data_IF_196997467742
#
_entry.id   IF_196997467742
#
_cell.length_a   1.000
_cell.length_b   1.000
_cell.length_c   1.000
_cell.angle_alpha   90.00
_cell.angle_beta   90.00
_cell.angle_gamma   90.00
#
_symmetry.space_group_name_H-M   'P 1'
#
loop_
_entity.id
_entity.type
_entity.pdbx_description
1 polymer ?
#
# COMPACT_ATOMS: atom_id res chain seq x y z
N UNK A 1 -57.96 3.64 46.09
CA UNK A 1 -58.35 4.78 45.05
C UNK A 1 -57.70 4.63 43.94
N UNK A 2 -58.03 4.01 42.76
CA UNK A 2 -58.53 4.48 41.45
C UNK A 2 -56.86 5.06 40.78
N UNK A 3 -56.98 3.95 39.68
CA UNK A 3 -57.30 4.10 38.35
C UNK A 3 -57.72 4.87 37.37
N UNK A 4 -56.69 5.25 36.60
CA UNK A 4 -57.41 6.03 35.22
C UNK A 4 -56.65 5.84 34.26
N UNK A 5 -56.78 4.76 33.01
CA UNK A 5 -57.76 4.86 32.36
C UNK A 5 -58.00 5.78 30.91
N UNK A 6 -57.53 4.80 29.34
CA UNK A 6 -57.79 5.54 28.42
C UNK A 6 -57.78 6.89 27.92
N UNK A 7 -57.56 7.28 26.79
CA UNK A 7 -58.13 7.86 25.34
C UNK A 7 -56.94 8.19 24.21
N UNK A 8 -57.34 7.52 23.01
CA UNK A 8 -57.66 7.95 21.82
C UNK A 8 -56.88 8.76 20.96
N UNK A 9 -56.71 8.09 19.93
CA UNK A 9 -56.39 9.36 18.58
C UNK A 9 -57.45 9.99 18.24
N UNK A 10 -57.08 10.49 17.49
CA UNK A 10 -57.78 10.61 15.78
C UNK A 10 -56.65 10.85 14.67
N UNK A 11 -57.06 9.68 13.88
CA UNK A 11 -57.27 9.65 12.41
C UNK A 11 -57.19 11.33 11.29
N UNK A 12 -56.30 11.11 10.44
CA UNK A 12 -56.98 11.08 9.15
C UNK A 12 -55.88 11.36 7.93
N UNK A 13 -55.93 10.90 6.57
CA UNK A 13 -55.54 10.82 5.66
C UNK A 13 -55.99 11.99 4.97
N UNK A 14 -54.97 12.62 3.89
CA UNK A 14 -55.06 13.54 2.96
C UNK A 14 -53.98 12.73 1.36
N UNK A 15 -54.92 12.62 0.47
CA UNK A 15 -54.79 12.14 -1.29
C UNK A 15 -54.89 13.25 -1.80
N UNK A 16 -54.28 13.68 -2.47
CA UNK A 16 -54.35 13.88 -4.30
C UNK A 16 -53.03 14.67 -4.69
N UNK A 17 -53.32 14.19 -5.88
CA UNK A 17 -51.81 15.13 -7.35
C UNK A 17 -51.83 15.96 -8.05
N UNK A 18 -50.87 16.45 -8.93
CA UNK A 18 -51.04 16.65 -9.94
C UNK A 18 -50.20 15.82 -11.39
N UNK A 19 -50.43 16.57 -12.17
CA UNK A 19 -50.22 15.72 -13.38
C UNK A 19 -49.36 16.55 -14.79
N UNK A 20 -48.71 16.31 -15.65
CA UNK A 20 -48.64 16.54 -16.96
C UNK A 20 -46.98 16.97 -17.35
N UNK A 21 -45.86 16.40 -18.35
CA UNK A 21 -46.35 16.60 -19.79
C UNK A 21 -45.60 17.22 -20.09
N UNK A 22 -44.38 17.09 -21.10
CA UNK A 22 -44.24 16.42 -22.28
C UNK A 22 -42.77 16.91 -23.18
N UNK A 23 -42.66 15.46 -24.10
CA UNK A 23 -41.26 15.85 -25.24
C UNK A 23 -39.83 16.77 -25.09
N UNK A 24 -39.23 15.94 -25.81
CA UNK A 24 -38.35 15.28 -26.53
C UNK A 24 -37.42 14.12 -26.72
N UNK A 25 -37.42 13.37 -27.67
CA UNK A 25 -37.19 12.33 -28.15
C UNK A 25 -35.24 12.39 -28.48
N UNK A 26 -34.55 10.98 -27.97
CA UNK A 26 -33.50 10.83 -29.15
C UNK A 26 -33.46 9.32 -28.64
N UNK A 27 -33.30 8.27 -29.57
CA UNK A 27 -33.09 7.61 -29.81
C UNK A 27 -32.08 6.41 -29.36
N UNK A 28 -31.61 5.62 -28.40
CA UNK A 28 -30.55 4.43 -28.59
C UNK A 28 -31.07 3.16 -29.09
N UNK A 29 -30.61 2.51 -30.13
CA UNK A 29 -31.08 1.38 -30.47
C UNK A 29 -30.33 -0.03 -30.16
N UNK A 30 -31.03 -1.30 -29.61
CA UNK A 30 -30.20 -2.15 -29.57
C UNK A 30 -29.14 -2.73 -28.68
N UNK A 31 -29.78 -3.87 -27.56
CA UNK A 31 -30.89 -4.69 -27.28
C UNK A 31 -30.79 -5.88 -25.91
N UNK A 32 -31.40 -5.78 -25.88
CA UNK A 32 -31.92 -7.08 -24.09
C UNK A 32 -32.59 -6.17 -23.30
N UNK A 33 -33.57 -6.04 -22.49
CA UNK A 33 -34.17 -5.92 -21.15
C UNK A 33 -34.24 -7.55 -20.73
N UNK A 34 -33.88 -7.36 -19.17
CA UNK A 34 -34.39 -7.80 -18.32
C UNK A 34 -35.18 -6.66 -17.17
N UNK A 35 -36.29 -6.75 -16.91
CA UNK A 35 -36.32 -5.53 -16.07
C UNK A 35 -37.57 -6.35 -14.92
N UNK A 36 -37.44 -6.82 -13.95
CA UNK A 36 -38.38 -6.21 -12.29
C UNK A 36 -37.59 -6.23 -10.90
N UNK A 37 -37.33 -4.50 -10.62
CA UNK A 37 -37.33 -4.41 -8.95
C UNK A 37 -36.40 -3.63 -8.94
N UNK A 38 -36.43 -2.20 -8.80
CA UNK A 38 -36.48 -1.21 -8.22
C UNK A 38 -34.46 -1.15 -7.85
N UNK A 39 -33.98 -0.22 -8.51
CA UNK A 39 -32.30 0.22 -8.16
C UNK A 39 -32.08 1.37 -9.37
N UNK A 40 -31.77 2.31 -9.22
CA UNK A 40 -30.81 3.21 -9.76
C UNK A 40 -29.98 2.56 -11.12
N UNK A 41 -29.49 2.57 -12.42
CA UNK A 41 -28.64 1.82 -12.73
C UNK A 41 -27.97 3.24 -12.88
N UNK A 42 -27.15 3.38 -12.29
CA UNK A 42 -25.57 4.29 -13.03
C UNK A 42 -25.03 2.90 -13.91
N UNK A 43 -25.09 3.35 -15.50
CA UNK A 43 -24.12 2.98 -16.35
C UNK A 43 -22.52 3.80 -15.52
N UNK A 44 -21.72 2.82 -14.89
CA UNK A 44 -20.45 3.31 -14.52
C UNK A 44 -19.65 2.94 -15.60
N UNK A 45 -19.92 3.43 -16.88
CA UNK A 45 -18.22 3.29 -18.02
C UNK A 45 -17.34 3.04 -17.28
N UNK A 46 -16.28 2.49 -16.75
CA UNK A 46 -15.08 2.63 -16.58
C UNK A 46 -14.29 2.29 -17.95
N UNK A 47 -13.92 2.75 -18.66
CA UNK A 47 -12.72 3.09 -19.39
C UNK A 47 -12.09 4.08 -19.82
N UNK A 48 -11.05 4.27 -19.34
CA UNK A 48 -9.82 5.56 -20.11
C UNK A 48 -9.88 5.48 -21.09
N UNK A 49 -10.63 6.05 -22.12
CA UNK A 49 -10.12 6.17 -23.48
C UNK A 49 -9.72 7.68 -24.39
N UNK A 50 -8.11 7.57 -24.61
CA UNK A 50 -7.84 8.32 -25.19
C UNK A 50 -8.89 8.79 -26.42
N UNK A 51 -8.64 10.34 -26.84
CA UNK A 51 -9.78 10.86 -27.79
C UNK A 51 -10.87 11.51 -27.16
N UNK A 52 -11.12 11.48 -25.95
CA UNK A 52 -12.72 12.17 -25.98
C UNK A 52 -12.75 13.72 -25.97
N UNK A 53 -13.51 14.47 -26.39
CA UNK A 53 -13.09 15.81 -26.63
C UNK A 53 -13.61 16.55 -25.45
N UNK A 54 -12.74 18.00 -25.17
CA UNK A 54 -12.40 18.65 -23.75
C UNK A 54 -12.00 19.86 -24.74
N UNK A 55 -12.30 21.23 -23.76
CA UNK A 55 -12.59 22.24 -23.85
C UNK A 55 -11.40 23.15 -23.11
N UNK A 56 -10.66 22.41 -22.01
CA UNK A 56 -9.98 22.37 -20.92
C UNK A 56 -9.36 21.15 -20.44
N UNK A 57 -8.52 21.68 -19.68
CA UNK A 57 -7.69 20.42 -18.55
C UNK A 57 -8.74 19.90 -18.02
N UNK A 58 -9.15 20.09 -17.13
CA UNK A 58 -10.35 19.98 -15.85
C UNK A 58 -11.20 19.17 -16.66
N UNK A 59 -11.53 18.68 -18.22
CA UNK A 59 -12.27 18.31 -18.38
C UNK A 59 -12.02 16.64 -19.13
N UNK A 60 -10.61 16.63 -18.62
CA UNK A 60 -9.58 15.23 -18.74
C UNK A 60 -9.75 14.63 -17.31
N UNK A 61 -9.98 13.17 -17.26
CA UNK A 61 -9.46 13.14 -16.00
C UNK A 61 -8.43 11.89 -16.10
N UNK A 62 -8.07 12.15 -14.94
CA UNK A 62 -6.29 11.23 -14.64
C UNK A 62 -4.71 11.23 -15.85
N UNK A 63 -3.68 12.36 -15.28
CA UNK A 63 -2.73 12.44 -16.39
C UNK A 63 -2.83 12.77 -17.49
N UNK A 64 -3.91 13.14 -18.18
CA UNK A 64 -4.29 14.14 -19.77
C UNK A 64 -4.63 15.01 -19.52
N UNK A 65 -4.00 15.84 -20.58
CA UNK A 65 -4.25 17.44 -21.13
C UNK A 65 -5.21 17.41 -22.39
N UNK A 66 -5.85 18.35 -22.36
CA UNK A 66 -6.77 18.66 -23.36
C UNK A 66 -5.89 19.47 -24.64
N UNK A 67 -5.86 18.52 -25.29
CA UNK A 67 -4.57 19.08 -26.74
C UNK A 67 -5.55 19.38 -27.23
N UNK A 68 -4.70 21.03 -28.48
CA UNK A 68 -5.35 21.62 -28.95
C UNK A 68 -6.48 21.44 -30.08
N UNK A 69 -6.58 20.34 -30.84
CA UNK A 69 -6.66 19.29 -31.59
C UNK A 69 -8.78 19.30 -30.41
N UNK A 70 -8.82 20.11 -29.21
CA UNK A 70 -10.30 19.81 -28.19
C UNK A 70 -9.94 18.63 -28.10
N UNK A 71 -9.12 17.22 -27.92
CA UNK A 71 -9.20 16.09 -27.48
C UNK A 71 -8.49 15.64 -26.12
N UNK A 72 -8.78 15.14 -25.49
CA UNK A 72 -7.88 14.48 -24.05
C UNK A 72 -6.87 13.34 -24.77
N UNK A 73 -5.60 13.45 -24.47
CA UNK A 73 -4.59 12.38 -24.60
C UNK A 73 -2.95 12.64 -24.77
N UNK A 74 -2.43 11.61 -23.98
CA UNK A 74 -0.74 10.88 -23.87
C UNK A 74 -0.42 11.33 -22.61
N UNK A 75 0.08 10.10 -22.62
CA UNK A 75 1.10 10.59 -21.16
C UNK A 75 2.18 11.49 -21.37
N UNK A 76 2.62 12.40 -20.14
CA UNK A 76 3.67 13.34 -19.90
C UNK A 76 4.81 13.04 -19.72
N UNK A 77 5.23 12.57 -21.00
CA UNK A 77 6.61 12.78 -21.70
C UNK A 77 7.61 14.16 -20.44
N UNK A 78 7.50 14.25 -19.31
CA UNK A 78 8.31 14.98 -19.02
C UNK A 78 9.97 14.50 -19.26
N UNK A 79 10.91 14.97 -19.44
CA UNK A 79 12.47 14.77 -19.39
C UNK A 79 12.55 15.10 -17.92
N UNK A 80 12.33 13.99 -17.07
CA UNK A 80 13.46 13.99 -15.70
C UNK A 80 14.65 14.36 -16.48
N UNK A 81 14.95 15.09 -15.79
CA UNK A 81 16.53 15.86 -16.01
C UNK A 81 17.82 14.72 -14.99
N UNK A 82 18.32 13.85 -15.97
CA UNK A 82 19.09 12.88 -14.78
C UNK A 82 20.26 14.03 -14.15
N UNK A 83 20.27 13.39 -12.43
CA UNK A 83 21.36 13.61 -11.63
C UNK A 83 22.95 13.27 -12.69
N UNK A 84 23.22 14.56 -12.88
CA UNK A 84 24.17 14.67 -13.68
C UNK A 84 25.71 14.06 -13.22
N UNK A 85 26.90 13.70 -13.57
CA UNK A 85 27.94 13.51 -12.69
C UNK A 85 28.64 15.34 -12.71
N UNK A 86 29.04 14.95 -11.76
CA UNK A 86 30.08 16.17 -11.18
C UNK A 86 30.78 16.98 -12.33
N UNK A 87 30.44 18.34 -12.62
CA UNK A 87 31.13 19.07 -13.56
C UNK A 87 32.00 19.30 -13.11
N UNK A 88 33.10 18.50 -14.00
CA UNK A 88 34.72 19.69 -13.93
C UNK A 88 34.83 21.17 -14.78
N UNK A 89 34.62 22.15 -13.67
CA UNK A 89 35.37 23.08 -14.13
C UNK A 89 36.26 23.88 -14.56
N UNK A 90 36.68 24.42 -15.64
CA UNK A 90 37.56 24.87 -16.17
C UNK A 90 38.33 26.23 -15.67
N UNK A 91 39.16 26.35 -14.45
CA UNK A 91 40.03 27.14 -14.09
C UNK A 91 40.71 27.69 -15.54
N UNK A 92 41.03 28.82 -16.10
CA UNK A 92 41.66 30.06 -16.73
C UNK A 92 42.37 31.27 -15.45
N UNK A 93 43.60 31.09 -15.65
CA UNK A 93 43.70 32.47 -15.30
C UNK A 93 45.66 32.38 -15.79
N UNK A 94 46.43 33.47 -16.00
CA UNK A 94 47.00 33.28 -17.07
C UNK A 94 48.45 33.36 -17.02
N UNK A 95 49.43 33.00 -18.27
CA UNK A 95 50.72 33.06 -18.19
C UNK A 95 51.52 33.96 -17.99
N UNK A 96 52.53 34.43 -17.52
CA UNK A 96 54.13 33.63 -17.73
C UNK A 96 55.32 33.97 -17.04
N UNK A 97 56.70 34.20 -17.30
CA UNK A 97 57.36 33.22 -17.34
C UNK A 97 58.93 32.85 -16.91
N UNK A 98 59.30 31.66 -16.37
CA UNK A 98 60.49 31.60 -16.60
C UNK A 98 61.31 29.84 -16.45
N UNK A 99 61.36 29.56 -16.99
CA UNK A 99 62.50 28.04 -16.84
C UNK A 99 64.02 27.90 -16.00
N UNK A 100 64.66 26.84 -15.91
CA UNK A 100 64.24 25.54 -15.76
C UNK A 100 64.81 24.91 -14.50
N UNK A 101 64.54 23.59 -14.14
CA UNK A 101 65.51 22.59 -13.36
C UNK A 101 64.67 21.49 -13.44
N UNK A 102 65.20 20.87 -14.21
CA UNK A 102 64.50 19.31 -14.85
C UNK A 102 64.53 18.04 -13.44
N UNK A 103 63.48 17.80 -13.29
CA UNK A 103 63.50 16.47 -11.96
C UNK A 103 62.09 15.37 -12.70
N UNK A 104 62.27 13.89 -13.49
CA UNK A 104 61.21 13.15 -13.53
C UNK A 104 60.56 12.95 -12.37
N UNK A 105 59.14 12.79 -12.89
CA UNK A 105 58.20 12.56 -12.18
C UNK A 105 57.82 10.92 -12.30
N UNK A 106 57.92 10.00 -11.39
CA UNK A 106 57.86 8.80 -11.29
C UNK A 106 55.73 8.68 -11.44
N UNK A 107 55.76 7.63 -12.33
CA UNK A 107 54.45 7.10 -12.41
C UNK A 107 53.61 6.94 -11.38
N UNK A 108 52.78 7.70 -10.83
CA UNK A 108 51.44 7.68 -9.22
C UNK A 108 50.90 6.90 -10.96
N UNK A 109 50.84 5.20 -9.91
CA UNK A 109 49.68 4.39 -10.48
C UNK A 109 48.43 4.36 -10.28
N UNK A 110 47.74 5.19 -10.51
CA UNK A 110 46.68 5.30 -10.76
C UNK A 110 45.43 3.90 -10.92
N UNK A 111 45.22 3.63 -9.35
CA UNK A 111 44.34 2.90 -9.36
C UNK A 111 42.98 3.12 -9.25
N UNK A 112 42.80 2.71 -10.61
CA UNK A 112 41.04 2.37 -11.08
C UNK A 112 40.67 1.68 -9.75
N UNK A 113 39.62 2.31 -9.01
CA UNK A 113 38.90 1.55 -8.49
C UNK A 113 37.96 1.17 -9.03
N UNK A 114 37.38 -0.27 -9.04
CA UNK A 114 36.58 -1.08 -9.99
C UNK A 114 35.18 -0.11 -9.80
N UNK A 115 34.20 -0.18 -10.92
CA UNK A 115 33.20 0.73 -10.41
C UNK A 115 32.26 0.20 -9.36
N UNK A 116 32.28 1.07 -8.45
CA UNK A 116 30.79 0.70 -7.73
C UNK A 116 29.71 0.28 -8.31
N UNK A 117 29.34 -1.22 -8.30
CA UNK A 117 27.90 -1.35 -8.73
C UNK A 117 26.70 -0.57 -8.59
N UNK A 118 26.15 0.15 -9.18
CA UNK A 118 25.04 1.07 -8.85
C UNK A 118 24.04 0.51 -8.99
N UNK A 119 23.17 -0.40 -7.88
CA UNK A 119 22.73 -1.00 -7.10
C UNK A 119 21.43 -1.16 -8.50
N UNK A 120 20.84 -1.93 -9.17
CA UNK A 120 19.65 -2.03 -10.05
C UNK A 120 18.42 -0.95 -10.06
N UNK A 121 18.39 -0.27 -10.78
CA UNK A 121 17.67 1.01 -10.70
C UNK A 121 15.72 0.13 -10.91
N UNK A 122 14.99 0.35 -10.60
CA UNK A 122 13.87 0.32 -11.44
C UNK A 122 12.91 0.77 -12.56
N UNK A 123 11.74 0.31 -12.81
CA UNK A 123 11.35 1.13 -14.34
C UNK A 123 10.43 1.86 -13.77
N UNK A 124 9.50 1.81 -12.46
CA UNK A 124 8.04 2.89 -13.24
C UNK A 124 8.41 4.58 -12.85
N UNK A 125 7.93 5.30 -13.60
CA UNK A 125 7.84 6.48 -13.80
C UNK A 125 6.93 6.98 -12.56
N UNK A 126 6.99 8.63 -12.84
CA UNK A 126 6.43 9.47 -11.95
C UNK A 126 5.27 9.02 -11.45
N UNK A 127 4.40 9.08 -10.42
CA UNK A 127 2.98 9.24 -10.22
C UNK A 127 2.37 7.75 -10.06
N UNK A 128 3.48 6.82 -11.32
CA UNK A 128 2.78 5.49 -10.92
C UNK A 128 3.03 4.56 -9.64
N UNK A 129 2.04 3.65 -9.53
CA UNK A 129 2.32 2.42 -8.32
C UNK A 129 3.64 1.86 -8.26
N UNK A 130 3.80 1.71 -6.92
CA UNK A 130 5.11 1.26 -6.68
C UNK A 130 5.21 0.29 -5.78
N UNK A 131 6.19 -0.65 -5.38
CA UNK A 131 6.17 -1.83 -4.25
C UNK A 131 7.14 -0.82 -3.45
N UNK A 132 6.57 -0.59 -2.43
CA UNK A 132 8.07 -0.45 -1.02
C UNK A 132 8.57 -1.37 -0.16
N UNK A 133 8.40 -2.63 -1.20
CA UNK A 133 9.09 -4.05 -0.37
C UNK A 133 10.51 -3.94 -0.73
N UNK A 134 11.15 -4.12 -0.15
CA UNK A 134 13.02 -4.22 -0.29
C UNK A 134 13.33 -5.18 -1.23
N UNK A 135 12.54 -6.83 -1.61
CA UNK A 135 12.35 -7.71 -2.75
C UNK A 135 11.60 -7.31 -3.77
N UNK A 136 10.94 -6.16 -3.96
CA UNK A 136 10.06 -6.23 -5.23
C UNK A 136 11.15 -6.39 -6.20
N UNK A 137 10.41 -6.67 -7.32
CA UNK A 137 10.72 -6.96 -8.65
C UNK A 137 11.11 -5.67 -9.09
N UNK A 138 12.23 -5.41 -9.98
CA UNK A 138 13.04 -4.18 -10.20
C UNK A 138 11.42 -3.64 -11.50
N UNK A 139 10.62 -4.14 -12.14
CA UNK A 139 9.70 -3.52 -13.14
C UNK A 139 8.65 -3.03 -11.58
N UNK A 140 8.67 -3.09 -10.56
CA UNK A 140 7.35 -2.38 -9.46
C UNK A 140 8.33 -1.22 -8.34
N UNK A 141 9.69 -1.25 -8.77
CA UNK A 141 10.56 -0.56 -8.34
C UNK A 141 10.57 0.84 -9.21
N UNK A 142 10.57 2.19 -8.69
CA UNK A 142 10.69 3.41 -8.90
C UNK A 142 11.90 3.56 -9.80
N UNK A 143 11.85 4.29 -10.98
CA UNK A 143 13.41 5.07 -12.08
C UNK A 143 14.44 5.71 -11.18
N UNK A 144 14.97 5.84 -11.66
CA UNK A 144 16.47 6.61 -11.48
C UNK A 144 15.91 8.08 -10.79
N UNK A 145 16.35 8.47 -9.77
CA UNK A 145 15.69 9.94 -9.25
C UNK A 145 14.31 10.11 -8.58
N UNK A 146 13.70 8.91 -8.44
CA UNK A 146 12.33 8.76 -7.84
C UNK A 146 12.52 7.99 -6.76
N UNK A 147 11.87 8.04 -5.61
CA UNK A 147 11.37 7.14 -4.61
C UNK A 147 10.06 6.53 -4.30
N UNK A 148 9.75 5.55 -4.06
CA UNK A 148 8.78 5.13 -4.05
C UNK A 148 7.84 5.46 -2.24
N UNK A 149 7.06 6.13 -2.19
CA UNK A 149 6.41 6.85 -0.86
C UNK A 149 5.39 6.66 -0.78
N UNK A 150 5.07 6.00 0.63
CA UNK A 150 3.66 5.35 0.68
C UNK A 150 2.74 6.34 0.98
N UNK A 151 1.77 6.21 0.36
CA UNK A 151 0.48 7.16 1.02
C UNK A 151 0.17 6.58 2.34
N UNK A 152 -0.72 5.05 1.96
CA UNK A 152 -1.32 4.82 3.07
C UNK A 152 -0.43 2.94 2.83
N UNK A 153 -1.39 2.09 3.78
CA UNK A 153 -0.81 0.27 4.19
C UNK A 153 -0.93 0.16 2.74
N UNK A 154 -1.32 0.29 1.70
CA UNK A 154 -1.89 -0.60 0.29
C UNK A 154 -0.74 0.54 -0.94
N UNK A 155 -1.24 1.52 -0.86
CA UNK A 155 -1.28 2.41 -1.92
C UNK A 155 0.47 3.39 -1.26
N UNK A 156 1.38 3.01 -2.48
CA UNK A 156 2.67 3.82 -2.95
C UNK A 156 2.80 4.40 -4.04
N UNK A 157 3.06 5.36 -4.46
CA UNK A 157 3.36 5.71 -5.66
C UNK A 157 5.16 6.15 -5.53
N UNK A 158 5.55 6.42 -7.32
CA UNK A 158 6.86 6.89 -7.19
C UNK A 158 6.98 8.48 -7.26
N UNK A 159 7.67 9.22 -6.60
CA UNK A 159 7.67 10.69 -6.36
C UNK A 159 9.29 11.17 -6.53
N UNK A 160 9.26 12.81 -7.26
CA UNK A 160 11.16 12.41 -7.38
C UNK A 160 11.55 12.91 -6.05
N UNK A 161 12.71 12.28 -5.68
CA UNK A 161 13.31 12.38 -4.34
C UNK A 161 14.34 13.62 -4.56
N UNK A 162 14.46 14.49 -3.52
CA UNK A 162 15.30 15.76 -3.06
C UNK A 162 15.08 16.07 -1.87
N UNK A 163 15.60 14.14 -1.47
CA UNK A 163 16.48 14.23 0.30
C UNK A 163 17.47 14.88 0.30
N UNK A 164 18.40 14.45 -0.82
CA UNK A 164 19.96 14.96 -0.73
C UNK A 164 19.92 16.64 -1.68
N UNK A 165 19.22 16.71 -2.28
CA UNK A 165 19.22 18.08 -2.45
C UNK A 165 18.06 18.78 -3.11
N UNK A 166 17.65 19.80 -2.33
CA UNK A 166 16.23 20.47 -2.86
C UNK A 166 16.42 21.07 -4.12
N UNK A 167 17.38 21.44 -4.62
CA UNK A 167 17.57 22.28 -5.77
C UNK A 167 16.87 21.72 -7.11
N UNK A 168 17.22 19.95 -6.60
CA UNK A 168 16.35 19.82 -8.19
C UNK A 168 15.14 19.99 -8.42
N UNK A 169 14.37 20.52 -7.60
CA UNK A 169 12.69 20.69 -7.56
C UNK A 169 13.01 22.26 -8.23
N UNK A 170 13.71 23.21 -8.33
CA UNK A 170 13.67 24.35 -9.09
C UNK A 170 13.54 24.32 -10.69
N UNK A 171 13.82 23.18 -11.20
CA UNK A 171 14.19 22.64 -12.62
C UNK A 171 12.91 22.48 -12.90
N UNK A 172 11.83 21.84 -12.11
CA UNK A 172 10.64 21.18 -12.50
C UNK A 172 9.61 22.62 -13.38
N UNK A 173 9.46 22.33 -14.59
CA UNK A 173 8.72 23.12 -15.40
C UNK A 173 6.95 22.79 -15.14
N UNK A 174 6.36 21.76 -14.32
CA UNK A 174 4.98 21.50 -14.17
C UNK A 174 4.50 21.94 -12.55
N UNK A 175 5.36 22.92 -12.07
CA UNK A 175 5.25 23.46 -11.01
C UNK A 175 5.53 22.83 -9.62
N UNK A 176 6.23 21.57 -9.86
CA UNK A 176 6.57 21.09 -8.53
C UNK A 176 8.28 21.71 -7.84
N UNK A 177 7.94 22.73 -7.60
CA UNK A 177 9.30 23.24 -7.42
C UNK A 177 9.57 23.30 -5.57
N UNK A 178 8.59 22.80 -4.81
CA UNK A 178 8.82 22.69 -3.29
C UNK A 178 9.44 21.71 -2.99
N UNK A 179 10.11 21.46 -2.29
CA UNK A 179 10.71 20.38 -1.39
C UNK A 179 10.66 19.97 0.00
N UNK A 180 9.78 18.64 -0.04
CA UNK A 180 8.58 18.76 1.18
C UNK A 180 8.67 17.39 1.71
N UNK A 181 9.22 17.53 3.38
CA UNK A 181 9.21 16.36 3.77
C UNK A 181 7.68 15.49 3.99
N UNK A 182 7.71 14.47 3.20
CA UNK A 182 6.43 13.81 3.81
C UNK A 182 6.57 12.17 4.74
N UNK A 183 7.83 12.01 4.81
CA UNK A 183 7.95 10.57 5.14
C UNK A 183 9.40 10.38 5.93
N UNK A 184 9.40 9.07 7.01
CA UNK A 184 10.71 8.56 7.13
C UNK A 184 10.91 7.31 6.59
N UNK A 185 12.23 7.23 6.68
CA UNK A 185 13.17 6.06 6.16
C UNK A 185 14.29 6.09 6.69
N UNK A 186 13.99 4.61 8.01
CA UNK A 186 14.82 4.55 9.22
C UNK A 186 15.14 5.85 9.66
N UNK A 187 16.15 6.24 9.87
CA UNK A 187 16.35 7.77 10.96
C UNK A 187 16.06 8.93 10.13
N UNK A 188 15.84 8.61 8.55
CA UNK A 188 16.17 10.06 7.67
C UNK A 188 14.89 10.02 7.33
N UNK A 189 14.90 11.54 7.70
CA UNK A 189 13.31 12.19 6.74
C UNK A 189 13.83 12.36 5.11
N UNK A 190 12.31 11.44 4.83
CA UNK A 190 12.36 11.77 2.88
C UNK A 190 11.56 12.93 2.53
N UNK A 191 12.08 13.83 1.71
CA UNK A 191 11.94 14.80 0.79
C UNK A 191 11.66 14.55 -0.45
N UNK A 192 10.22 15.03 -1.06
CA UNK A 192 10.27 14.85 -2.62
C UNK A 192 9.64 16.69 -3.09
N UNK A 193 9.58 16.56 -4.42
CA UNK A 193 9.54 17.77 -5.09
C UNK A 193 7.95 17.49 -5.47
N UNK A 194 7.41 18.57 -4.95
CA UNK A 194 6.19 19.29 -4.62
C UNK A 194 5.72 20.69 -4.96
N UNK A 195 4.35 20.05 -5.65
CA UNK A 195 3.41 21.67 -6.21
C UNK A 195 2.88 21.95 -4.79
N UNK A 196 2.91 23.30 -4.42
CA UNK A 196 2.29 23.84 -3.58
C UNK A 196 1.06 24.26 -3.92
N UNK A 197 -0.01 24.20 -3.23
CA UNK A 197 -1.60 24.27 -3.72
C UNK A 197 -1.93 25.69 -2.38
N UNK A 198 -3.05 26.06 -2.23
CA UNK A 198 -3.75 27.21 -1.75
C UNK A 198 -4.93 26.60 -1.19
N UNK A 199 -5.28 27.36 -0.12
CA UNK A 199 -6.65 26.90 0.75
C UNK A 199 -7.88 27.05 -0.10
N UNK A 200 -8.56 25.96 0.43
CA UNK A 200 -9.67 25.25 -1.05
C UNK A 200 -9.46 24.70 -1.78
N UNK A 201 -8.02 24.32 -2.82
CA UNK A 201 -7.75 23.82 -4.02
C UNK A 201 -7.35 22.28 -3.81
N UNK A 202 -7.36 21.40 -4.87
CA UNK A 202 -7.08 20.14 -4.41
C UNK A 202 -6.06 19.98 -4.26
N UNK A 203 -5.70 19.08 -3.30
CA UNK A 203 -4.73 18.05 -2.98
C UNK A 203 -4.27 16.48 -3.06
N UNK A 204 -3.55 16.22 -3.28
CA UNK A 204 -2.99 14.88 -2.90
C UNK A 204 -1.80 14.26 -3.55
N UNK A 205 -1.19 13.42 -2.35
CA UNK A 205 0.33 13.27 -2.36
C UNK A 205 0.16 12.05 -3.68
N UNK A 206 -0.80 11.61 -4.50
CA UNK A 206 -0.26 10.90 -5.68
C UNK A 206 -0.24 11.63 -6.90
N UNK A 207 -0.32 12.66 -6.47
CA UNK A 207 -0.38 13.73 -7.98
C UNK A 207 0.78 14.57 -7.40
N UNK A 208 1.57 14.89 -6.49
CA UNK A 208 2.50 15.19 -5.83
C UNK A 208 1.80 17.19 -5.57
N UNK A 209 0.47 17.43 -4.98
CA UNK A 209 -0.51 18.46 -5.00
C UNK A 209 0.18 18.32 -3.32
N UNK A 210 0.97 19.49 -2.85
CA UNK A 210 0.64 19.30 -1.52
C UNK A 210 -0.48 20.92 -0.74
N UNK A 211 -0.46 20.84 0.33
CA UNK A 211 -0.82 22.04 0.66
C UNK A 211 0.33 22.96 1.41
N UNK A 212 0.35 24.17 1.07
CA UNK A 212 1.39 25.17 1.43
C UNK A 212 1.72 25.11 2.98
N UNK A 213 2.81 24.72 3.38
CA UNK A 213 3.26 24.49 4.53
C UNK A 213 3.79 26.39 5.50
N UNK A 214 3.08 26.89 5.97
CA UNK A 214 4.35 27.30 6.47
C UNK A 214 4.13 27.96 8.08
N UNK A 215 5.15 28.65 8.87
CA UNK A 215 4.45 29.04 10.17
C UNK A 215 3.57 30.30 10.74
N UNK A 216 2.85 30.77 9.64
CA UNK A 216 1.60 31.76 9.39
C UNK A 216 0.57 31.03 9.19
N UNK A 217 0.29 30.45 7.54
CA UNK A 217 -0.53 29.60 7.21
C UNK A 217 -0.56 28.47 6.76
N UNK A 218 -0.40 27.38 7.81
CA UNK A 218 -0.16 26.11 7.77
C UNK A 218 -1.69 25.35 6.81
N UNK A 219 -1.55 24.86 5.83
CA UNK A 219 -2.55 23.97 5.40
C UNK A 219 -2.30 22.38 5.53
N UNK A 220 -3.02 21.73 5.35
CA UNK A 220 -3.53 20.40 4.93
C UNK A 220 -4.61 19.75 4.39
N UNK A 221 -3.93 18.69 4.05
CA UNK A 221 -5.00 18.44 2.93
C UNK A 221 -5.75 17.37 3.38
N UNK A 222 -7.33 17.72 3.66
CA UNK A 222 -8.28 17.24 4.55
C UNK A 222 -9.00 17.02 3.36
N UNK A 223 -9.72 15.26 3.11
CA UNK A 223 -10.65 14.86 1.79
C UNK A 223 -10.55 15.46 0.67
N UNK A 224 -9.19 15.40 0.34
CA UNK A 224 -8.58 16.05 -1.16
C UNK A 224 -8.92 17.90 -0.86
N UNK A 225 -8.81 18.36 -0.25
CA UNK A 225 -8.80 20.13 -0.15
C UNK A 225 -8.03 20.30 0.64
N UNK A 226 -7.14 21.45 0.52
CA UNK A 226 -6.50 22.32 1.43
C UNK A 226 -7.37 23.11 2.58
N UNK A 227 -7.27 22.69 3.32
CA UNK A 227 -7.72 23.42 4.78
C UNK A 227 -6.77 23.93 5.51
N UNK A 228 -7.48 25.31 6.67
CA UNK A 228 -6.85 25.64 7.53
C UNK A 228 -6.37 24.60 8.51
N UNK A 229 -4.63 24.75 9.11
CA UNK A 229 -4.59 23.60 10.12
C UNK A 229 -3.59 24.52 10.93
N UNK A 230 -3.00 24.02 12.26
CA UNK A 230 -1.45 24.28 12.89
C UNK A 230 -0.57 23.25 12.81
N UNK A 231 0.26 23.61 12.91
CA UNK A 231 1.41 23.00 12.82
C UNK A 231 1.95 23.06 14.38
N UNK A 232 2.00 21.57 15.11
CA UNK A 232 2.57 21.25 16.51
C UNK A 232 4.06 21.07 16.47
N UNK A 233 4.86 21.85 17.14
CA UNK A 233 6.15 22.06 16.97
C UNK A 233 6.99 21.59 18.25
N UNK A 234 5.76 21.26 19.47
CA UNK A 234 6.73 20.21 20.35
C UNK A 234 6.02 19.24 20.89
N UNK A 235 6.98 18.53 21.71
CA UNK A 235 5.93 16.82 21.91
C UNK A 235 5.24 17.21 22.96
N UNK A 236 4.16 16.45 22.95
CA UNK A 236 2.96 16.55 23.99
C UNK A 236 2.12 17.65 23.63
N UNK A 237 2.36 17.96 22.23
CA UNK A 237 1.26 19.17 21.68
C UNK A 237 0.22 17.85 21.33
N UNK A 238 -1.02 18.69 21.08
CA UNK A 238 -2.47 17.92 21.06
C UNK A 238 -1.96 18.01 19.12
N UNK A 239 -2.44 16.78 18.24
CA UNK A 239 -2.73 16.49 17.11
C UNK A 239 -3.59 15.50 16.72
N UNK A 240 -3.92 15.45 15.32
CA UNK A 240 -4.80 15.16 14.63
C UNK A 240 -6.18 15.99 13.80
N UNK A 241 -7.11 14.93 12.95
CA UNK A 241 -7.52 15.60 11.97
C UNK A 241 -8.99 16.25 12.01
N UNK A 242 -8.75 15.61 13.45
CA UNK A 242 -10.64 15.94 14.14
C UNK A 242 -10.60 17.07 15.06
N UNK A 243 -9.30 17.70 15.23
CA UNK A 243 -9.12 19.12 16.00
C UNK A 243 -9.45 20.42 14.78
N UNK A 244 -10.40 21.14 15.51
CA UNK A 244 -10.63 22.71 14.79
C UNK A 244 -9.89 23.77 15.27
N UNK A 245 -8.82 24.56 14.49
CA UNK A 245 -8.58 24.06 13.11
C UNK A 245 -7.80 22.18 13.45
N UNK A 246 -7.17 21.91 12.20
CA UNK A 246 -6.89 20.25 12.45
C UNK A 246 -5.62 20.79 12.95
N UNK A 247 -4.64 19.57 13.39
CA UNK A 247 -3.47 20.33 14.05
C UNK A 247 -2.35 18.80 13.47
N UNK A 248 -0.95 18.93 12.65
CA UNK A 248 -0.29 18.24 12.17
C UNK A 248 1.02 18.59 12.78
N UNK A 249 1.56 17.72 13.30
CA UNK A 249 3.11 17.64 13.87
C UNK A 249 3.82 17.80 13.24
N UNK A 250 5.31 18.66 13.51
CA UNK A 250 6.15 18.77 12.81
C UNK A 250 7.28 17.68 12.55
N UNK A 251 7.06 17.07 11.00
CA UNK A 251 7.79 15.93 10.84
C UNK A 251 9.23 16.13 10.67
N UNK A 252 9.91 17.90 10.60
CA UNK A 252 11.00 18.12 10.58
C UNK A 252 11.89 18.37 11.41
N UNK A 253 11.09 18.32 12.66
CA UNK A 253 11.47 17.90 14.00
C UNK A 253 11.87 16.82 14.49
N UNK A 254 11.43 15.95 13.92
CA UNK A 254 11.16 14.12 14.41
C UNK A 254 9.81 14.19 14.88
N UNK A 255 8.71 14.79 14.93
CA UNK A 255 7.28 14.58 15.41
C UNK A 255 6.55 13.76 14.49
N UNK A 256 5.78 12.98 15.23
CA UNK A 256 4.65 12.12 14.75
C UNK A 256 3.36 11.73 15.45
N UNK A 257 2.80 11.83 14.84
CA UNK A 257 1.16 11.99 15.89
C UNK A 257 0.87 11.07 16.44
N UNK A 258 0.76 10.18 17.71
CA UNK A 258 0.51 9.27 18.13
C UNK A 258 -1.16 8.74 18.17
N UNK A 259 -1.17 7.84 18.66
CA UNK A 259 -3.25 6.91 18.99
C UNK A 259 -3.25 7.74 20.40
N UNK A 260 -2.68 8.59 21.06
CA UNK A 260 -3.33 9.18 22.36
C UNK A 260 -3.90 11.12 21.42
N UNK A 261 -3.85 10.92 20.32
CA UNK A 261 -3.53 12.28 19.53
C UNK A 261 -2.45 13.30 20.47
N UNK A 262 -0.99 13.03 20.49
CA UNK A 262 0.14 14.11 21.04
C UNK A 262 1.02 13.86 19.98
N UNK A 263 1.70 14.63 19.74
CA UNK A 263 3.33 14.89 18.82
C UNK A 263 4.09 14.53 19.68
N UNK A 264 4.79 13.28 19.05
CA UNK A 264 5.69 12.61 19.98
C UNK A 264 6.90 12.14 19.09
N UNK A 265 8.46 11.76 19.40
CA UNK A 265 9.43 11.85 18.50
C UNK A 265 9.37 10.32 18.24
N UNK A 266 9.26 9.91 16.76
CA UNK A 266 8.69 8.64 16.67
C UNK A 266 8.82 8.71 15.04
N UNK A 267 8.38 7.32 14.21
CA UNK A 267 8.13 7.11 12.84
C UNK A 267 7.02 6.68 13.04
N UNK A 268 6.20 7.12 11.73
CA UNK A 268 4.40 6.02 12.04
C UNK A 268 4.55 5.19 10.92
N UNK A 269 3.92 4.64 11.70
CA UNK A 269 3.59 3.37 11.66
C UNK A 269 2.25 3.15 10.49
N UNK A 270 2.21 2.67 8.93
CA UNK A 270 0.82 2.18 8.65
C UNK A 270 -0.17 1.31 8.71
N UNK A 271 -1.20 1.23 9.11
CA UNK A 271 -2.29 0.21 9.14
C UNK A 271 -1.56 -1.48 8.48
N UNK A 272 -1.48 -2.22 9.28
CA UNK A 272 -1.18 -3.73 9.36
C UNK A 272 1.09 -3.61 9.17
N UNK A 273 1.45 -2.75 9.89
CA UNK A 273 2.57 -2.52 10.39
C UNK A 273 2.74 -2.87 11.55
N UNK A 274 4.05 -3.40 11.87
CA UNK A 274 4.51 -3.35 13.04
C UNK A 274 4.95 -2.24 13.74
N UNK A 275 4.65 -2.28 15.04
CA UNK A 275 4.64 -1.53 15.75
C UNK A 275 4.95 -0.92 17.41
N UNK A 276 5.87 -0.21 17.65
CA UNK A 276 6.68 -0.02 18.99
C UNK A 276 6.56 1.17 19.59
N UNK A 277 7.45 1.76 20.54
CA UNK A 277 7.78 2.74 21.57
C UNK A 277 8.10 4.09 20.33
N UNK A 278 8.79 3.41 19.07
CA UNK A 278 9.31 4.50 18.40
C UNK A 278 8.48 4.51 16.83
N UNK A 279 7.78 3.22 16.58
CA UNK A 279 7.22 3.38 15.34
C UNK A 279 5.68 3.24 15.85
N UNK A 280 4.63 4.61 15.65
CA UNK A 280 3.73 4.97 16.46
C UNK A 280 2.25 4.96 14.96
N UNK A 281 1.47 4.59 15.60
CA UNK A 281 0.38 4.13 14.89
C UNK A 281 -0.60 5.37 14.87
N UNK A 282 -1.04 6.62 14.01
CA UNK A 282 -1.63 7.21 13.96
C UNK A 282 -2.94 7.09 14.48
N UNK A 283 -3.67 7.78 14.41
CA UNK A 283 -5.33 7.61 14.29
C UNK A 283 -5.96 7.52 13.22
N UNK A 284 -6.52 6.95 13.52
CA UNK A 284 -7.81 6.21 13.99
C UNK A 284 -7.37 4.33 14.12
N UNK A 285 -5.85 4.46 13.60
CA UNK A 285 -5.23 3.23 14.12
C UNK A 285 -4.38 3.53 15.72
N UNK A 286 -4.14 1.82 16.62
CA UNK A 286 -4.00 1.83 17.69
C UNK A 286 -2.78 0.59 17.36
N UNK A 287 -2.12 0.30 18.49
CA UNK A 287 -1.33 -0.26 18.32
C UNK A 287 -1.61 -2.00 19.55
N UNK A 288 -1.88 -2.91 18.35
CA UNK A 288 -2.41 -4.05 19.39
C UNK A 288 -1.28 -5.25 19.27
N UNK A 289 -1.39 -5.75 20.66
CA UNK A 289 -0.42 -6.54 20.54
C UNK A 289 -1.46 -8.16 20.78
N UNK A 290 -0.53 -9.26 19.55
CA UNK A 290 -1.29 -10.35 19.40
C UNK A 290 -0.34 -11.57 20.13
N UNK A 291 -0.91 -12.06 21.72
CA UNK A 291 0.14 -12.49 22.05
C UNK A 291 0.13 -13.93 21.94
N UNK A 292 0.20 -14.96 21.12
CA UNK A 292 0.67 -15.69 20.39
C UNK A 292 1.61 -15.32 19.40
N UNK A 293 2.00 -13.95 19.03
CA UNK A 293 2.99 -13.87 18.27
C UNK A 293 4.11 -13.02 18.62
N UNK A 294 3.64 -12.23 19.98
CA UNK A 294 4.37 -11.26 20.54
C UNK A 294 4.43 -10.00 19.46
N UNK A 295 4.02 -10.24 18.53
CA UNK A 295 3.93 -9.25 17.31
C UNK A 295 3.27 -7.78 18.24
N UNK A 296 3.68 -6.82 17.70
CA UNK A 296 2.67 -5.53 18.15
C UNK A 296 2.39 -4.59 16.50
N UNK A 297 1.04 -4.96 16.01
CA UNK A 297 1.03 -4.44 14.54
C UNK A 297 -0.55 -3.04 14.99
N UNK A 298 -0.10 -2.11 13.97
CA UNK A 298 -0.97 -0.88 13.88
C UNK A 298 -2.78 -1.33 13.22
N UNK A 299 -3.41 -1.27 14.25
CA UNK A 299 -4.88 -1.71 13.30
C UNK A 299 -5.80 -1.05 13.45
N UNK A 300 -6.79 -0.62 12.70
CA UNK A 300 -7.65 0.33 12.84
C UNK A 300 -8.62 -0.22 14.07
N UNK A 301 -8.88 1.10 14.95
CA UNK A 301 -9.75 1.09 16.19
C UNK A 301 -11.52 1.11 15.49
N UNK A 302 -12.07 0.34 16.10
CA UNK A 302 -13.38 0.39 15.98
C UNK A 302 -14.47 0.17 17.09
N UNK A 303 -15.59 0.69 16.97
CA UNK A 303 -16.56 0.47 17.64
C UNK A 303 -17.76 -0.26 17.52
N UNK A 304 -18.35 -0.44 15.95
CA UNK A 304 -19.33 -0.73 14.85
C UNK A 304 -18.21 -1.33 13.38
N UNK A 305 -19.27 -2.06 13.08
CA UNK A 305 -18.46 -2.73 11.74
C UNK A 305 -18.39 -1.40 10.85
N UNK A 306 -18.88 -0.53 11.08
CA UNK A 306 -18.79 0.60 10.05
C UNK A 306 -17.89 1.51 9.81
N UNK A 307 -17.23 1.03 10.69
CA UNK A 307 -15.98 2.05 11.49
C UNK A 307 -14.40 0.99 10.56
N UNK A 308 -15.06 -0.13 10.17
CA UNK A 308 -13.89 -0.90 9.20
C UNK A 308 -14.37 -1.00 7.80
N UNK A 309 -15.78 -0.11 7.37
CA UNK A 309 -15.54 0.17 5.88
C UNK A 309 -14.71 1.10 4.99
N UNK A 310 -13.70 1.56 5.55
CA UNK A 310 -12.40 2.49 4.84
C UNK A 310 -12.02 1.67 3.98
N UNK A 311 -11.89 0.27 3.53
CA UNK A 311 -11.22 0.05 2.10
C UNK A 311 -12.41 -0.98 1.27
N UNK A 312 -12.23 -0.12 0.14
CA UNK A 312 -12.86 -0.87 -0.61
C UNK A 312 -12.61 -2.02 -1.49
N UNK A 313 -13.65 -3.04 -1.54
CA UNK A 313 -13.07 -4.39 -2.28
C UNK A 313 -12.71 -5.58 -1.22
N UNK A 314 -12.21 -5.34 0.38
CA UNK A 314 -12.21 -6.04 0.92
C UNK A 314 -13.22 -6.21 2.27
N UNK A 315 -13.35 -6.98 2.70
CA UNK A 315 -14.32 -7.12 3.63
C UNK A 315 -13.70 -7.37 5.33
N UNK A 316 -13.82 -6.09 5.82
CA UNK A 316 -13.19 -5.91 7.55
C UNK A 316 -14.01 -6.14 8.33
N UNK A 317 -13.73 -6.88 9.43
CA UNK A 317 -15.06 -7.08 10.62
C UNK A 317 -14.66 -6.32 11.85
N UNK A 318 -15.56 -5.76 12.52
CA UNK A 318 -15.13 -5.31 13.92
C UNK A 318 -14.51 -6.37 14.78
N UNK A 319 -14.06 -6.97 15.23
CA UNK A 319 -13.18 -7.71 16.44
C UNK A 319 -13.25 -7.35 17.94
N UNK A 320 -14.28 -7.36 18.67
CA UNK A 320 -14.16 -7.12 20.18
C UNK A 320 -13.61 -8.47 20.65
N UNK A 321 -12.30 -8.17 22.12
CA UNK A 321 -12.79 -9.05 22.93
C UNK A 321 -13.64 -9.36 24.16
N UNK A 322 -14.31 -10.41 24.32
CA UNK A 322 -15.40 -10.45 25.19
C UNK A 322 -16.63 -9.50 25.16
N UNK A 323 -16.85 -8.83 25.73
CA UNK A 323 -18.03 -8.16 26.05
C UNK A 323 -17.40 -6.33 26.09
N UNK A 324 -15.87 -6.09 25.31
CA UNK A 324 -15.35 -4.73 24.91
C UNK A 324 -16.23 -3.63 24.26
N UNK A 325 -16.35 -2.83 24.63
CA UNK A 325 -16.65 -1.81 23.89
C UNK A 325 -16.15 -1.44 22.20
N UNK A 326 -14.51 -1.41 22.79
CA UNK A 326 -14.28 -1.39 21.85
C UNK A 326 -13.60 -2.29 20.78
N UNK A 327 -13.14 -2.40 19.70
CA UNK A 327 -12.43 -3.53 19.15
C UNK A 327 -10.90 -2.96 18.02
N UNK A 328 -11.08 -3.76 17.04
CA UNK A 328 -10.41 -3.82 15.86
C UNK A 328 -10.79 -4.42 14.78
N UNK A 329 -10.51 -3.57 13.55
CA UNK A 329 -11.09 -3.98 12.37
C UNK A 329 -9.90 -5.17 11.56
N UNK A 330 -10.21 -6.48 11.53
CA UNK A 330 -9.67 -7.26 10.86
C UNK A 330 -9.81 -7.71 9.43
N UNK A 331 -9.22 -8.09 8.71
CA UNK A 331 -10.02 -8.33 7.00
C UNK A 331 -10.59 -10.08 7.81
N UNK A 332 -11.21 -10.48 7.04
CA UNK A 332 -12.35 -11.50 7.44
C UNK A 332 -12.47 -12.01 6.04
N UNK A 333 -13.25 -13.30 5.89
CA UNK A 333 -13.41 -14.24 4.90
C UNK A 333 -12.04 -14.45 3.86
N UNK A 334 -11.20 -14.61 4.74
CA UNK A 334 -9.52 -15.52 3.65
C UNK A 334 -9.98 -16.43 3.51
N UNK A 335 -9.28 -17.12 2.68
CA UNK A 335 -9.23 -18.21 2.01
C UNK A 335 -7.84 -18.71 2.29
N UNK A 336 -7.09 -18.27 1.83
CA UNK A 336 -5.61 -18.43 1.49
C UNK A 336 -4.95 -17.35 2.38
N UNK A 337 -3.51 -17.44 2.78
CA UNK A 337 -2.69 -16.01 3.09
C UNK A 337 -2.25 -15.42 2.58
N UNK A 338 -2.24 -15.48 1.21
CA UNK A 338 -1.95 -14.41 -0.12
C UNK A 338 -2.98 -13.71 -0.43
N UNK A 339 -4.43 -14.13 0.52
CA UNK A 339 -5.60 -13.28 0.25
C UNK A 339 -5.25 -12.22 1.04
N UNK A 340 -4.63 -12.13 2.48
CA UNK A 340 -4.21 -10.74 3.13
C UNK A 340 -3.90 -9.82 2.39
N UNK A 341 -4.16 -8.64 2.65
CA UNK A 341 -4.34 -7.46 2.13
C UNK A 341 -2.78 -6.99 2.77
N UNK A 342 -2.29 -6.92 4.08
CA UNK A 342 -1.43 -7.05 4.54
C UNK A 342 -0.26 -7.75 4.60
N UNK A 343 1.01 -7.59 3.32
CA UNK A 343 1.39 -8.49 2.70
C UNK A 343 3.08 -8.55 3.26
N UNK A 344 3.66 -7.94 3.79
CA UNK A 344 5.44 -7.21 3.76
C UNK A 344 5.79 -7.77 5.52
N UNK A 345 5.60 -6.62 6.29
CA UNK A 345 6.12 -7.01 7.62
C UNK A 345 4.75 -5.92 8.50
N UNK A 346 4.23 -7.08 9.76
CA UNK A 346 4.88 -7.99 9.71
C UNK A 346 4.10 -8.95 8.46
N UNK A 347 4.32 -10.29 8.02
CA UNK A 347 3.75 -11.21 7.23
C UNK A 347 2.17 -11.23 7.48
N UNK A 348 0.96 -11.66 7.41
CA UNK A 348 0.37 -12.02 7.77
C UNK A 348 -0.41 -12.95 6.85
N UNK A 349 -1.58 -14.45 7.90
CA UNK A 349 -2.06 -15.63 7.35
C UNK A 349 -3.10 -15.67 7.52
N UNK A 350 -4.36 -16.29 6.85
CA UNK A 350 -5.26 -16.64 6.85
C UNK A 350 -5.20 -17.38 8.19
N UNK A 351 -6.18 -17.16 9.25
CA UNK A 351 -6.37 -17.98 10.47
C UNK A 351 -7.95 -18.32 10.74
N UNK A 352 -8.55 -19.33 10.75
CA UNK A 352 -9.64 -20.13 10.58
C UNK A 352 -10.45 -19.98 12.21
N UNK A 353 -11.56 -19.34 12.68
CA UNK A 353 -11.95 -18.92 13.60
C UNK A 353 -13.34 -19.98 14.16
N UNK A 354 -13.10 -20.76 15.46
CA UNK A 354 -13.50 -22.18 16.02
C UNK A 354 -15.07 -21.23 16.00
N UNK A 355 -15.68 -20.19 15.88
CA UNK A 355 -17.16 -19.93 15.62
C UNK A 355 -17.36 -19.83 14.21
N UNK A 356 -16.40 -20.95 13.34
CA UNK A 356 -16.89 -20.41 11.58
C UNK A 356 -16.31 -19.18 11.20
N UNK A 357 -15.90 -19.25 9.69
CA UNK A 357 -15.23 -18.12 9.16
C UNK A 357 -13.47 -18.19 9.19
N UNK A 358 -12.86 -16.93 8.84
CA UNK A 358 -11.46 -16.47 8.75
C UNK A 358 -11.24 -15.26 9.05
N UNK A 359 -10.25 -14.91 9.58
CA UNK A 359 -9.44 -13.65 9.34
C UNK A 359 -8.03 -13.89 9.32
N UNK A 360 -7.59 -12.45 8.80
CA UNK A 360 -5.68 -12.64 8.30
C UNK A 360 -5.72 -12.16 9.84
N UNK A 361 -4.84 -12.72 10.54
CA UNK A 361 -3.81 -12.35 11.85
C UNK A 361 -2.66 -12.23 11.24
N UNK A 362 -1.58 -11.34 12.46
CA UNK A 362 -0.05 -11.11 12.05
C UNK A 362 0.43 -12.50 12.41
N UNK A 363 1.01 -12.71 11.88
CA UNK A 363 1.84 -14.15 11.99
C UNK A 363 3.11 -14.13 12.43
N UNK A 364 4.07 -14.80 13.34
CA UNK A 364 5.07 -14.21 13.73
C UNK A 364 6.13 -15.30 12.92
N UNK A 365 7.75 -14.40 12.46
CA UNK A 365 8.55 -14.51 11.57
C UNK A 365 8.52 -15.81 11.21
N UNK A 366 7.98 -15.93 10.33
CA UNK A 366 8.34 -17.62 9.53
C UNK A 366 9.50 -17.41 8.69
N UNK A 367 10.65 -18.56 9.14
CA UNK A 367 11.54 -18.32 8.82
C UNK A 367 12.05 -19.93 7.82
N UNK A 368 10.93 -20.69 7.71
CA UNK A 368 10.68 -21.73 6.81
C UNK A 368 10.16 -21.75 5.43
N UNK A 369 10.87 -22.05 4.21
CA UNK A 369 10.20 -22.24 2.84
C UNK A 369 10.10 -23.28 2.67
N UNK A 370 9.46 -23.43 1.34
CA UNK A 370 9.13 -24.28 0.82
C UNK A 370 9.62 -26.06 1.02
N UNK A 371 9.07 -26.81 1.53
CA UNK A 371 9.71 -28.44 1.50
C UNK A 371 10.63 -28.36 2.61
N UNK A 372 11.05 -26.97 3.77
CA UNK A 372 11.61 -27.16 4.86
C UNK A 372 10.52 -28.24 5.34
N UNK A 373 11.19 -28.58 6.97
CA UNK A 373 10.40 -29.58 8.24
C UNK A 373 9.80 -28.00 8.87
N UNK A 374 8.87 -28.10 9.36
CA UNK A 374 8.34 -26.78 10.29
C UNK A 374 7.64 -28.09 11.59
N UNK A 375 7.23 -27.16 12.48
CA UNK A 375 6.38 -27.78 13.70
C UNK A 375 6.02 -26.63 14.77
N UNK A 376 6.39 -27.25 16.07
CA UNK A 376 6.36 -26.23 16.85
C UNK A 376 7.78 -25.31 17.16
N UNK A 377 7.72 -24.23 16.89
CA UNK A 377 8.47 -23.22 16.91
C UNK A 377 9.30 -22.84 15.38
N UNK A 378 9.30 -24.30 14.88
CA UNK A 378 9.71 -24.11 13.03
C UNK A 378 8.49 -23.80 12.42
N UNK A 379 8.55 -22.22 12.03
CA UNK A 379 7.11 -21.78 11.41
C UNK A 379 7.80 -21.52 9.84
N UNK A 380 6.44 -21.98 9.11
CA UNK A 380 6.70 -21.95 7.55
C UNK A 380 6.06 -20.10 7.17
N UNK A 381 6.78 -19.45 6.48
CA UNK A 381 7.08 -18.30 6.56
C UNK A 381 5.59 -17.96 5.03
N UNK A 382 4.66 -17.16 5.34
CA UNK A 382 3.43 -16.81 3.59
C UNK A 382 4.27 -16.46 2.71
N UNK A 383 4.16 -17.62 1.90
CA UNK A 383 2.50 -17.71 1.63
C UNK A 383 2.28 -19.74 1.79
N UNK A 384 3.55 -20.11 2.74
CA UNK A 384 3.68 -21.51 3.18
C UNK A 384 2.52 -21.88 4.01
N UNK A 385 2.30 -22.76 4.06
CA UNK A 385 1.67 -23.86 5.58
C UNK A 385 2.35 -25.00 5.54
N UNK A 386 2.40 -25.03 7.56
CA UNK A 386 2.74 -26.42 7.91
C UNK A 386 1.74 -27.41 8.10
N UNK A 387 2.03 -28.52 6.81
CA UNK A 387 1.41 -29.53 6.22
C UNK A 387 1.94 -30.54 7.02
N UNK A 388 0.86 -31.41 7.59
CA UNK A 388 1.26 -33.12 8.07
C UNK A 388 0.82 -34.01 6.91
N UNK A 389 2.01 -35.04 5.94
CA UNK A 389 1.35 -35.52 4.85
C UNK A 389 0.90 -36.83 5.05
N UNK A 390 1.21 -37.31 6.02
CA UNK A 390 1.55 -38.39 6.67
C UNK A 390 0.33 -38.61 7.43
N UNK A 391 -0.71 -39.34 8.37
CA UNK A 391 -0.89 -39.71 9.04
C UNK A 391 -0.09 -40.46 10.65
N UNK A 392 0.45 -39.89 11.22
CA UNK A 392 1.37 -40.79 12.05
C UNK A 392 2.91 -40.04 11.91
N UNK A 393 3.16 -39.27 10.88
CA UNK A 393 4.39 -38.73 11.05
C UNK A 393 4.41 -37.43 11.79
N UNK A 394 5.40 -37.64 12.54
CA UNK A 394 6.04 -36.02 13.56
C UNK A 394 6.32 -35.20 12.45
N UNK A 395 6.81 -35.34 11.53
CA UNK A 395 7.74 -34.12 10.66
C UNK A 395 6.70 -33.78 9.33
N UNK A 396 5.96 -32.33 9.97
CA UNK A 396 5.17 -31.48 8.81
C UNK A 396 6.34 -31.17 8.11
N UNK A 397 5.66 -30.45 6.91
CA UNK A 397 6.22 -29.29 6.02
C UNK A 397 5.98 -28.34 5.34
N UNK A 398 6.44 -27.22 5.26
CA UNK A 398 5.87 -25.83 4.25
C UNK A 398 5.89 -26.44 2.71
N UNK A 399 4.26 -26.57 3.01
CA UNK A 399 3.71 -26.46 1.19
C UNK A 399 3.37 -24.70 0.94
N UNK A 400 3.34 -24.44 -0.49
CA UNK A 400 2.65 -23.42 -0.88
C UNK A 400 1.37 -23.84 -0.95
N UNK A 401 0.36 -22.82 0.00
CA UNK A 401 -1.24 -22.20 -0.52
C UNK A 401 -1.51 -22.16 -1.58
N UNK A 402 -2.62 -22.68 -2.71
CA UNK A 402 -3.00 -22.82 -3.73
C UNK A 402 -4.53 -22.58 -3.63
N UNK A 403 -5.16 -21.87 -4.57
CA UNK A 403 -7.14 -22.24 -5.04
C UNK A 403 -6.54 -22.71 -6.43
N UNK A 404 -5.82 -22.50 -7.52
CA UNK A 404 -5.82 -23.12 -8.24
C UNK A 404 -4.49 -24.26 -8.78
N UNK A 405 -4.61 -25.24 -9.72
CA UNK A 405 -3.06 -25.44 -9.77
C UNK A 405 -1.95 -24.89 -10.90
N UNK A 406 -2.36 -23.63 -11.44
CA UNK A 406 -1.59 -22.84 -12.18
C UNK A 406 -0.55 -22.07 -10.65
N UNK A 407 -1.34 -21.60 -9.62
CA UNK A 407 -0.75 -21.05 -8.28
C UNK A 407 0.66 -21.74 -8.45
N UNK A 408 0.40 -23.16 -8.24
CA UNK A 408 1.42 -24.10 -7.99
C UNK A 408 2.54 -24.40 -8.69
N UNK A 409 2.38 -23.95 -9.54
CA UNK A 409 3.96 -23.56 -11.04
C UNK A 409 4.77 -22.98 -10.22
N UNK A 410 4.92 -22.08 -9.53
CA UNK A 410 5.80 -21.56 -8.94
C UNK A 410 6.88 -21.82 -8.01
N UNK A 411 6.23 -23.62 -7.55
CA UNK A 411 6.79 -24.75 -6.97
C UNK A 411 7.84 -25.44 -7.28
N UNK A 412 8.48 -25.16 -8.74
CA UNK A 412 9.10 -25.82 -9.33
C UNK A 412 8.76 -27.70 -9.39
N UNK A 413 7.48 -27.66 -9.12
CA UNK A 413 7.93 -28.92 -9.12
C UNK A 413 6.76 -29.56 -10.47
N UNK A 414 7.79 -30.88 -10.91
CA UNK A 414 6.86 -31.79 -11.69
C UNK A 414 5.56 -32.15 -12.14
N UNK A 415 4.78 -31.59 -12.44
CA UNK A 415 3.08 -31.54 -12.82
C UNK A 415 2.63 -31.00 -11.39
N UNK A 416 2.69 -29.91 -10.79
CA UNK A 416 1.91 -29.57 -9.44
C UNK A 416 0.39 -29.56 -10.02
N UNK A 417 -0.02 -30.06 -8.70
CA UNK A 417 -1.82 -29.60 -8.95
C UNK A 417 -2.06 -28.98 -7.39
N UNK A 418 -2.74 -28.37 -7.50
CA UNK A 418 -4.05 -27.92 -6.13
C UNK A 418 -4.83 -29.07 -5.59
N UNK A 419 -4.18 -29.64 -4.41
CA UNK A 419 -4.60 -30.44 -3.60
C UNK A 419 -5.96 -29.82 -2.64
N UNK A 420 -7.18 -29.67 -3.03
CA UNK A 420 -8.55 -28.91 -2.74
C UNK A 420 -8.53 -29.49 -1.11
N UNK A 421 -8.63 -28.74 0.04
CA UNK A 421 -9.00 -28.68 0.94
C UNK A 421 -10.25 -27.73 1.22
N UNK A 422 -10.91 -27.76 2.80
CA UNK A 422 -12.44 -27.46 2.51
C UNK A 422 -12.15 -26.14 2.82
N UNK A 423 -10.76 -25.40 3.12
CA UNK A 423 -10.44 -23.38 2.78
C UNK A 423 -9.14 -23.79 2.64
N UNK A 424 -9.41 -23.54 1.18
CA UNK A 424 -8.25 -23.65 0.26
C UNK A 424 -7.54 -24.94 -0.17
N UNK A 425 -6.48 -25.21 -0.92
CA UNK A 425 -5.78 -26.18 -1.67
C UNK A 425 -4.66 -25.65 -1.09
N UNK A 426 -3.71 -26.84 -1.42
CA UNK A 426 -2.14 -27.14 -1.17
C UNK A 426 -2.00 -27.79 -2.80
N UNK A 427 -0.32 -26.97 -2.92
CA UNK A 427 0.50 -27.58 -3.69
C UNK A 427 1.09 -28.51 -3.77
N UNK A 428 1.17 -29.80 -4.39
CA UNK A 428 1.60 -31.03 -4.15
C UNK A 428 2.17 -31.42 -5.51
N UNK A 429 3.02 -31.76 -5.63
CA UNK A 429 3.48 -33.01 -6.58
C UNK A 429 2.89 -33.87 -7.00
N UNK A 430 2.45 -34.29 -7.84
CA UNK A 430 1.88 -35.55 -8.19
C UNK A 430 2.98 -37.11 -9.11
N UNK A 431 3.12 -37.52 -8.18
CA UNK A 431 3.62 -39.14 -8.67
C UNK A 431 2.60 -40.09 -9.51
N UNK A 432 3.43 -40.76 -10.09
CA UNK A 432 2.85 -42.35 -10.74
C UNK A 432 4.15 -43.34 -9.78
N UNK A 433 3.61 -44.41 -9.55
CA UNK A 433 5.46 -45.37 -9.41
C UNK A 433 5.67 -45.59 -10.03
N UNK A 434 7.03 -44.91 -9.72
CA UNK A 434 8.47 -44.61 -10.68
C UNK A 434 8.82 -43.57 -11.48
N UNK A 435 8.13 -42.14 -10.91
CA UNK A 435 8.55 -41.28 -10.97
C UNK A 435 9.43 -40.32 -9.95
N UNK A 436 10.10 -39.18 -10.27
CA UNK A 436 10.87 -39.39 -9.66
C UNK A 436 10.54 -37.52 -9.25
N UNK A 437 10.11 -37.94 -7.62
CA UNK A 437 9.62 -37.09 -6.95
C UNK A 437 10.52 -35.92 -6.53
N UNK A 438 10.73 -34.59 -5.82
CA UNK A 438 11.60 -33.80 -6.07
C UNK A 438 12.49 -34.31 -4.92
N UNK A 439 14.03 -34.12 -5.03
CA UNK A 439 15.14 -34.52 -4.08
C UNK A 439 14.38 -34.08 -2.50
N UNK A 440 14.95 -35.55 -1.93
CA UNK A 440 13.96 -35.42 -0.33
C UNK A 440 12.28 -35.47 -0.43
N UNK A 441 12.19 -35.98 -1.28
CA UNK A 441 10.45 -36.85 -1.59
C UNK A 441 10.40 -38.00 -2.00
N UNK A 442 9.92 -38.56 -0.70
CA UNK A 442 9.06 -40.49 -1.88
C UNK A 442 7.52 -40.45 -2.23
N UNK A 443 7.25 -41.15 -3.41
CA UNK A 443 6.29 -40.82 -3.97
C UNK A 443 4.63 -41.76 -2.65
N UNK A 444 3.75 -41.47 -2.32
CA UNK A 444 2.76 -42.20 -2.36
C UNK A 444 1.84 -42.78 -2.69
N UNK A 445 2.14 -44.51 -2.53
CA UNK A 445 2.05 -45.25 -3.31
C UNK A 445 0.56 -45.54 -3.75
N UNK A 446 -0.60 -45.22 -1.93
CA UNK A 446 -1.69 -45.05 -2.21
C UNK A 446 -2.35 -43.53 -2.54
N UNK A 447 -1.57 -42.48 -2.26
CA UNK A 447 -2.84 -41.30 -2.70
C UNK A 447 -1.84 -40.94 -4.25
N UNK A 448 -0.95 -41.30 -4.78
CA UNK A 448 -0.07 -40.37 -6.16
C UNK A 448 0.73 -39.13 -5.88
N UNK A 449 0.70 -38.98 -4.53
CA UNK A 449 1.49 -37.42 -4.44
C UNK A 449 2.98 -37.92 -3.39
N UNK A 450 3.99 -36.69 -3.85
CA UNK A 450 5.02 -36.80 -2.84
C UNK A 450 4.96 -36.36 -1.74
N UNK A 451 5.76 -36.76 -1.07
CA UNK A 451 5.90 -36.53 0.90
C UNK A 451 7.02 -36.94 1.39
N UNK A 452 7.58 -36.83 2.51
CA UNK A 452 8.97 -37.29 2.99
C UNK A 452 9.16 -38.36 3.12
N UNK A 453 10.08 -38.56 3.12
CA UNK A 453 10.52 -40.09 3.08
C UNK A 453 10.24 -40.47 4.88
N UNK A 454 9.55 -41.81 4.93
CA UNK A 454 9.14 -41.95 6.42
C UNK A 454 10.84 -42.47 7.49
N UNK A 455 11.33 -42.05 8.39
CA UNK A 455 12.11 -42.13 8.90
C UNK A 455 11.90 -43.57 9.49
N UNK A 456 13.69 -43.78 9.65
CA UNK A 456 13.93 -45.16 9.46
C UNK A 456 13.31 -45.79 10.46
#
# INVERSE_FOLDING_TARGET
MTSFAEKKEPSLSTLYPFTHHTFFRYFCRLGLLFIVGWGMISCIQDVSLKGRPCKEDADCLFQHTCSEDGFCGGPIEGIIKDAGEPSKEPSKEPEAPDEPAKAEPVPEKVIEQPPVDEPPVGKRGLHLPCNWASDAKLAEKCARGLRCIRIDATIAVCLQDCSSDASLCNDNNDGRNACTHVAWNGDETVSVCTKEVSSGESCGLESSLFCKKSPFDHLVCQKGKCVAAKLARQINENCGENLSPPVECDISQGLTCNHLARCVKGKQAFEGESCSDTDLCSPPNRCVNFTDSNQKVCLRACTSETDCQHRPGTTFTCFKQGNATSGVCLQSNCVISSDCVYKTDPLFRCSGLNTGGSICVPFPDGTRFLGQTCGIGNVCAPPYICQKILTGDKSAVCLLECRTSTECEKTGFAAPSCSSRTRGGICVARCNKGESCPVGLSCSATEGYCHLPNPP
#
